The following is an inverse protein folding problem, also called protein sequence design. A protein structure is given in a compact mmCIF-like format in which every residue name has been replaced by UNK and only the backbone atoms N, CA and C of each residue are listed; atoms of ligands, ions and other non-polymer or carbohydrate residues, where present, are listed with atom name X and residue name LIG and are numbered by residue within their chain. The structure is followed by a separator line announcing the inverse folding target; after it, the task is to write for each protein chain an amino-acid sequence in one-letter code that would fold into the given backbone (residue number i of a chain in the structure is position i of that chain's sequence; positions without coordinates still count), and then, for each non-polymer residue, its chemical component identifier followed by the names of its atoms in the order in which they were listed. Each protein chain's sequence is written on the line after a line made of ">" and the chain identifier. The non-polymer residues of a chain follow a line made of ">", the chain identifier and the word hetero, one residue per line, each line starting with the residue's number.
data_IF_011132148102
#
_entry.id   IF_011132148102
#
_cell.length_a   1.000
_cell.length_b   1.000
_cell.length_c   1.000
_cell.angle_alpha   90.00
_cell.angle_beta   90.00
_cell.angle_gamma   90.00
#
_symmetry.space_group_name_H-M   'P 1'
#
loop_
_entity.id
_entity.type
_entity.pdbx_description
1 polymer ?
#
# COMPACT_ATOMS: atom_id res chain seq x y z
N UNK A 1 -0.61 8.77 -4.53
CA UNK A 1 -1.11 9.16 -3.30
C UNK A 1 -0.36 9.02 -2.42
N UNK A 2 -0.04 9.72 -0.75
CA UNK A 2 0.85 9.29 0.52
C UNK A 2 0.44 7.87 0.54
N UNK A 3 1.70 6.87 1.48
CA UNK A 3 0.94 5.87 1.83
C UNK A 3 0.60 5.60 2.45
N UNK A 4 0.50 6.25 3.64
CA UNK A 4 0.16 6.43 5.05
C UNK A 4 -0.80 7.46 5.30
N UNK A 5 -1.85 7.69 6.88
CA UNK A 5 -2.65 8.62 6.65
C UNK A 5 -2.11 9.66 7.89
N UNK A 6 -1.77 10.82 7.58
CA UNK A 6 -1.47 10.96 8.75
C UNK A 6 -2.18 12.06 9.11
N UNK A 7 -3.20 12.24 10.54
CA UNK A 7 -4.48 12.69 10.91
C UNK A 7 -3.92 13.93 11.68
N UNK A 8 -5.10 14.98 12.26
CA UNK A 8 -4.39 16.14 12.76
C UNK A 8 -3.84 16.56 13.71
N UNK A 9 -4.24 15.09 14.58
CA UNK A 9 -2.84 15.09 15.82
C UNK A 9 -1.25 14.62 15.95
N UNK A 10 -1.61 14.52 14.22
CA UNK A 10 -0.08 13.94 14.13
C UNK A 10 0.30 12.18 13.89
N UNK A 11 -1.47 11.69 14.64
CA UNK A 11 -0.92 10.25 14.72
C UNK A 11 -0.80 9.56 12.97
N UNK A 12 -0.51 9.01 13.03
CA UNK A 12 -0.31 7.69 11.43
C UNK A 12 -0.95 6.60 11.26
N UNK A 13 -1.93 5.98 10.08
CA UNK A 13 -2.69 4.90 10.18
C UNK A 13 -1.97 4.24 8.54
N UNK A 14 -2.52 2.94 8.43
CA UNK A 14 -1.95 2.41 7.11
C UNK A 14 -3.49 2.61 6.42
N UNK A 15 -3.04 3.36 4.87
CA UNK A 15 -4.17 2.96 4.16
C UNK A 15 -4.88 1.82 3.07
N UNK A 16 -3.50 0.89 2.97
CA UNK A 16 -3.69 -0.44 2.36
C UNK A 16 -3.87 -1.30 3.34
N UNK A 17 -5.33 -2.04 3.48
CA UNK A 17 -5.68 -2.58 4.96
C UNK A 17 -6.46 -3.79 4.57
N UNK A 18 -6.69 -5.13 5.01
CA UNK A 18 -7.27 -6.08 4.33
C UNK A 18 -8.54 -6.23 4.30
N UNK A 19 -9.08 -4.87 4.86
CA UNK A 19 -10.59 -4.69 4.43
C UNK A 19 -10.96 -3.18 4.64
N UNK A 20 -11.00 -2.54 3.95
CA UNK A 20 -11.55 -1.19 3.86
C UNK A 20 -12.32 -0.65 5.40
N UNK A 21 -12.35 0.06 6.33
CA UNK A 21 -13.11 0.28 6.86
C UNK A 21 -13.60 1.62 6.78
N UNK A 22 -13.88 2.20 5.46
CA UNK A 22 -14.72 3.54 4.78
C UNK A 22 -15.65 2.79 4.17
N UNK A 23 -16.56 3.05 3.46
CA UNK A 23 -17.68 3.31 2.98
C UNK A 23 -16.67 2.73 1.38
N UNK A 24 -16.98 1.67 0.83
CA UNK A 24 -16.26 1.13 -0.43
C UNK A 24 -16.84 2.47 -1.66
N UNK A 25 -16.03 2.85 -2.80
CA UNK A 25 -16.19 3.95 -3.69
C UNK A 25 -16.59 2.56 -5.06
N UNK A 26 -16.11 1.33 -5.08
CA UNK A 26 -15.93 0.70 -5.64
C UNK A 26 -15.11 -0.73 -5.64
N UNK A 27 -15.23 -2.04 -6.08
CA UNK A 27 -15.17 -3.04 -4.88
C UNK A 27 -14.26 -4.31 -6.20
N UNK A 28 -12.87 -4.46 -6.10
CA UNK A 28 -12.41 -5.14 -7.07
C UNK A 28 -11.86 -4.22 -8.38
N UNK A 29 -12.17 -3.01 -8.67
CA UNK A 29 -11.48 -2.02 -9.44
C UNK A 29 -10.26 -1.52 -9.96
N UNK A 30 -9.80 -1.30 -9.11
CA UNK A 30 -8.16 -1.22 -9.11
C UNK A 30 -7.20 -2.07 -9.28
N UNK A 31 -6.45 -1.71 -10.42
CA UNK A 31 -5.60 -2.54 -10.83
C UNK A 31 -3.95 -2.41 -10.25
N UNK A 32 -3.74 -1.10 -10.06
CA UNK A 32 -2.28 -0.43 -9.47
C UNK A 32 -2.76 0.58 -8.69
N UNK A 33 -1.27 0.79 -7.41
CA UNK A 33 -1.69 1.44 -6.52
C UNK A 33 -0.05 1.83 -6.72
N UNK A 34 -0.03 3.34 -6.75
CA UNK A 34 1.09 4.04 -6.67
C UNK A 34 1.31 5.33 -5.60
N UNK A 35 2.25 5.26 -4.86
CA UNK A 35 2.79 5.68 -3.58
C UNK A 35 3.51 6.58 -3.70
N UNK A 36 4.07 7.31 -2.38
CA UNK A 36 5.84 7.79 -1.95
C UNK A 36 6.44 6.47 -2.20
N UNK A 37 6.46 5.56 -1.51
CA UNK A 37 6.92 4.35 -0.98
C UNK A 37 7.34 3.35 -2.05
N UNK A 38 6.97 3.45 -3.37
CA UNK A 38 6.66 2.47 -3.83
C UNK A 38 5.09 2.14 -5.22
N UNK A 39 5.47 1.03 -5.78
CA UNK A 39 4.24 0.94 -6.58
C UNK A 39 3.66 -0.59 -6.63
N UNK A 40 2.45 -0.58 -6.34
CA UNK A 40 2.24 -2.12 -5.94
C UNK A 40 1.11 -2.70 -7.06
N UNK A 41 1.15 -3.76 -7.89
CA UNK A 41 0.15 -4.17 -9.04
C UNK A 41 -0.83 -4.92 -8.00
N UNK A 42 -2.34 -4.79 -7.86
CA UNK A 42 -3.31 -5.95 -7.21
C UNK A 42 -3.74 -6.62 -8.13
N UNK A 43 -3.11 -8.24 -7.39
CA UNK A 43 -3.20 -9.43 -8.16
C UNK A 43 -4.13 -10.48 -7.34
N UNK A 44 -4.94 -11.69 -7.90
CA UNK A 44 -5.31 -12.36 -7.54
C UNK A 44 -5.01 -13.19 -5.63
N UNK A 45 -3.68 -12.95 -5.92
CA UNK A 45 -3.14 -13.08 -4.55
C UNK A 45 -2.53 -11.90 -3.76
N UNK A 46 -3.13 -10.73 -4.04
CA UNK A 46 -3.02 -10.00 -2.97
C UNK A 46 -2.25 -8.35 -3.79
N UNK A 47 -1.53 -8.00 -3.01
CA UNK A 47 -0.09 -6.74 -3.71
C UNK A 47 0.98 -7.06 -3.85
N UNK A 48 1.32 -6.71 -5.07
CA UNK A 48 2.58 -7.45 -5.79
C UNK A 48 3.54 -5.92 -5.63
N UNK A 49 4.78 -5.97 -5.32
CA UNK A 49 5.66 -5.11 -5.23
C UNK A 49 6.37 -4.87 -6.45
N UNK A 50 6.09 -3.56 -7.37
CA UNK A 50 6.72 -4.23 -8.99
C UNK A 50 8.03 -2.99 -8.82
N UNK A 51 7.68 -1.98 -7.77
CA UNK A 51 9.03 -0.69 -8.04
C UNK A 51 8.76 -0.22 -6.48
N UNK A 52 10.22 -0.01 -5.81
CA UNK A 52 10.68 1.24 -4.90
C UNK A 52 10.99 2.05 -4.94
N UNK A 53 10.29 3.39 -4.44
CA UNK A 53 11.34 4.72 -4.47
C UNK A 53 12.56 4.60 -3.81
N UNK A 54 13.14 5.68 -4.55
CA UNK A 54 14.48 5.72 -4.44
C UNK A 54 14.85 5.80 -2.60
N UNK A 55 15.92 4.89 -2.03
CA UNK A 55 16.10 4.88 -0.96
C UNK A 55 15.18 4.69 -0.15
N UNK A 56 13.62 3.57 -0.15
CA UNK A 56 13.11 3.19 0.41
C UNK A 56 13.01 1.45 0.64
N UNK A 57 13.07 0.88 1.46
CA UNK A 57 13.44 -0.92 1.53
C UNK A 57 12.21 -1.67 1.79
N UNK A 58 12.39 -2.98 1.71
CA UNK A 58 11.45 -3.62 1.63
C UNK A 58 10.52 -3.73 2.99
N UNK A 59 11.25 -3.23 4.12
CA UNK A 59 10.87 -3.98 5.51
C UNK A 59 10.12 -2.05 5.82
N UNK A 60 10.89 -1.20 5.31
CA UNK A 60 9.71 0.19 5.36
C UNK A 60 8.39 0.21 4.83
N UNK A 61 8.48 -0.25 3.00
CA UNK A 61 7.36 -0.09 3.01
C UNK A 61 6.33 -1.79 3.62
N UNK A 62 6.78 -2.76 4.30
CA UNK A 62 6.19 -3.62 4.83
C UNK A 62 5.54 -3.47 6.33
N UNK A 63 6.65 -2.08 6.83
CA UNK A 63 5.97 -1.61 8.39
C UNK A 63 4.89 -0.42 7.63
N UNK A 64 4.77 -0.18 6.59
CA UNK A 64 3.87 0.85 6.31
C UNK A 64 2.53 -0.17 5.47
N UNK A 65 2.79 -0.80 5.40
CA UNK A 65 1.31 -1.75 4.64
C UNK A 65 0.72 -2.61 5.43
N UNK A 66 -0.56 -2.34 5.82
CA UNK A 66 -1.55 -3.30 6.67
C UNK A 66 -1.89 -4.90 6.05
N UNK A 67 -0.95 -5.09 5.11
CA UNK A 67 -1.32 -6.13 4.13
C UNK A 67 0.36 -7.03 4.20
N UNK A 68 0.29 -7.91 4.12
CA UNK A 68 1.54 -8.99 3.62
C UNK A 68 1.76 -8.54 2.17
N UNK A 69 3.05 -7.79 1.84
CA UNK A 69 3.52 -7.83 0.41
C UNK A 69 4.37 -8.77 -0.09
N UNK A 70 3.94 -8.99 -1.59
CA UNK A 70 4.62 -10.01 -2.63
C UNK A 70 6.12 -8.66 -3.23
N UNK A 71 6.92 -9.22 -2.86
CA UNK A 71 8.21 -8.94 -3.40
C UNK A 71 8.84 -9.85 -4.76
N UNK A 72 7.80 -10.75 -5.40
CA UNK A 72 9.06 -11.49 -5.62
C UNK A 72 8.96 -10.90 -7.60
N UNK A 73 8.88 -9.76 -7.45
CA UNK A 73 9.10 -8.99 -8.83
C UNK A 73 10.00 -7.91 -8.68
N UNK A 74 10.21 -7.88 -7.27
CA UNK A 74 11.77 -6.79 -7.35
C UNK A 74 13.24 -7.30 -7.75
#
# INVERSE_FOLDING_TARGET
>A
MEHVATAKDGSTSHKLLPKCDLPLTGVGVVDLVITDLGVMEVTDNGLKVTELAPGVSKEQIQAATGVKLDFSAL
#
